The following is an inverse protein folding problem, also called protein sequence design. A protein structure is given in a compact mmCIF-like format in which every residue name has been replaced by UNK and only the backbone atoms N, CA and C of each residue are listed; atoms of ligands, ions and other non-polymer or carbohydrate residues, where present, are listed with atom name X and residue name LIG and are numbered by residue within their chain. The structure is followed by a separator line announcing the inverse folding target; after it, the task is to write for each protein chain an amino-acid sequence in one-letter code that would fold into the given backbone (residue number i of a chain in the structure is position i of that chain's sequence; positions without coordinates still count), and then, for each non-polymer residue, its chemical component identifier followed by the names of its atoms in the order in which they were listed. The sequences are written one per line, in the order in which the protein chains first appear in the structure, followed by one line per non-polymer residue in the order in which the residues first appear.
data_IF_631745587159
#
_entry.id   IF_631745587159
#
_cell.length_a   1.000
_cell.length_b   1.000
_cell.length_c   1.000
_cell.angle_alpha   90.00
_cell.angle_beta   90.00
_cell.angle_gamma   90.00
#
_symmetry.space_group_name_H-M   'P 1'
#
loop_
_entity.id
_entity.type
_entity.pdbx_description
1 polymer ?
#
# COMPACT_ATOMS: atom_id res chain seq x y z
N UNK A 1 72.81 -24.22 4.04
CA UNK A 1 72.86 -24.51 2.52
C UNK A 1 71.39 -24.80 2.21
N UNK A 2 70.06 -24.30 3.08
CA UNK A 2 69.00 -24.57 2.53
C UNK A 2 67.79 -23.56 3.30
N UNK A 3 68.81 -22.06 2.65
CA UNK A 3 67.94 -20.83 3.40
C UNK A 3 68.25 -19.61 2.80
N UNK A 4 68.38 -20.17 1.59
CA UNK A 4 68.62 -19.16 0.54
C UNK A 4 68.08 -18.49 -0.89
N UNK A 5 67.01 -19.84 -0.75
CA UNK A 5 65.95 -19.80 -1.89
C UNK A 5 64.34 -19.87 -1.75
N UNK A 6 64.18 -19.05 -0.49
CA UNK A 6 62.78 -18.70 -0.27
C UNK A 6 62.48 -17.27 -0.35
N UNK A 7 63.32 -16.01 -0.34
CA UNK A 7 63.19 -14.70 -0.54
C UNK A 7 63.41 -13.38 -1.82
N UNK A 8 64.04 -14.53 -2.50
CA UNK A 8 64.51 -13.83 -3.93
C UNK A 8 64.07 -13.61 -5.38
N UNK A 9 62.81 -13.86 -5.52
CA UNK A 9 61.70 -13.66 -6.75
C UNK A 9 60.82 -13.15 -6.61
N UNK A 10 60.56 -11.73 -6.97
CA UNK A 10 59.14 -10.88 -7.33
C UNK A 10 58.60 -10.12 -5.57
N UNK A 11 59.65 -9.59 -5.40
CA UNK A 11 59.35 -8.18 -4.68
C UNK A 11 59.71 -7.47 -5.99
N UNK A 12 58.79 -6.46 -5.76
CA UNK A 12 59.56 -5.02 -6.97
C UNK A 12 58.90 -4.65 -8.49
N UNK A 13 58.36 -4.60 -8.91
CA UNK A 13 58.16 -3.44 -9.70
C UNK A 13 56.69 -2.54 -9.16
N UNK A 14 57.26 -1.42 -8.59
CA UNK A 14 56.20 -0.17 -8.65
C UNK A 14 55.95 0.41 -10.10
N UNK A 15 54.53 0.76 -10.15
CA UNK A 15 53.45 1.98 -9.39
C UNK A 15 53.74 3.25 -10.54
N UNK A 16 53.43 4.04 -10.42
CA UNK A 16 51.67 4.77 -10.56
C UNK A 16 51.71 5.26 -11.35
N UNK A 17 50.57 5.14 -12.54
CA UNK A 17 49.85 6.88 -13.12
C UNK A 17 48.36 6.89 -13.17
N UNK A 18 48.38 8.12 -13.25
CA UNK A 18 47.10 9.06 -13.34
C UNK A 18 46.41 8.95 -14.44
N UNK A 19 44.86 8.88 -14.22
CA UNK A 19 43.94 9.52 -14.60
C UNK A 19 42.70 8.83 -14.87
N UNK A 20 41.15 9.31 -14.91
CA UNK A 20 40.86 10.91 -14.38
C UNK A 20 39.02 10.67 -13.79
N UNK A 21 39.14 11.56 -12.94
CA UNK A 21 37.48 11.60 -12.61
C UNK A 21 36.56 12.49 -13.60
N UNK A 22 35.37 11.93 -13.83
CA UNK A 22 33.94 12.27 -14.26
C UNK A 22 33.36 11.50 -14.49
N UNK A 23 32.53 10.80 -13.94
CA UNK A 23 30.85 12.12 -13.69
C UNK A 23 30.01 11.55 -14.59
N UNK A 24 29.19 10.43 -14.10
CA UNK A 24 27.96 10.06 -14.36
C UNK A 24 27.13 9.36 -13.66
N UNK A 25 26.45 10.26 -12.34
CA UNK A 25 25.20 10.78 -13.06
C UNK A 25 24.36 10.08 -12.93
N UNK A 26 23.51 9.49 -12.17
CA UNK A 26 21.74 8.83 -12.49
C UNK A 26 21.57 7.96 -13.39
N UNK A 27 19.91 7.43 -12.75
CA UNK A 27 19.19 6.38 -13.47
C UNK A 27 19.84 5.02 -12.87
N UNK A 28 18.87 4.11 -12.71
CA UNK A 28 17.43 3.78 -12.61
C UNK A 28 17.07 3.35 -11.28
N UNK A 29 16.25 3.84 -10.92
CA UNK A 29 14.89 4.79 -11.25
C UNK A 29 13.77 3.51 -12.12
N UNK A 30 13.65 2.36 -10.52
CA UNK A 30 12.82 1.55 -11.13
C UNK A 30 11.29 1.44 -9.82
N UNK A 31 11.84 1.70 -8.49
CA UNK A 31 11.36 1.55 -7.53
C UNK A 31 10.29 2.70 -7.18
N UNK A 32 10.20 3.62 -7.74
CA UNK A 32 9.95 5.24 -7.78
C UNK A 32 8.63 4.67 -8.87
N UNK A 33 8.58 4.17 -9.78
CA UNK A 33 6.86 4.42 -10.55
C UNK A 33 6.15 3.89 -10.60
N UNK A 34 6.27 2.61 -9.53
CA UNK A 34 4.81 1.86 -9.42
C UNK A 34 4.57 2.77 -8.31
N UNK A 35 5.25 3.24 -7.11
CA UNK A 35 4.46 4.14 -6.04
C UNK A 35 3.53 5.00 -6.61
N UNK A 36 4.66 6.17 -7.65
CA UNK A 36 3.87 7.36 -8.43
C UNK A 36 2.71 6.72 -9.08
N UNK A 37 2.69 5.54 -9.88
CA UNK A 37 1.13 5.24 -10.82
C UNK A 37 0.31 4.28 -9.60
N UNK A 38 0.33 4.20 -8.54
CA UNK A 38 -0.72 4.02 -7.65
C UNK A 38 -1.20 5.36 -6.70
N UNK A 39 -0.33 5.93 -6.85
CA UNK A 39 -0.91 7.39 -6.01
C UNK A 39 -1.45 8.28 -6.94
N UNK A 40 -1.07 8.19 -8.38
CA UNK A 40 -1.86 9.34 -9.39
C UNK A 40 -3.22 8.66 -9.14
N UNK A 41 -3.89 7.18 -9.23
CA UNK A 41 -5.31 6.64 -9.56
C UNK A 41 -5.87 6.71 -7.91
N UNK A 42 -5.14 7.12 -7.04
CA UNK A 42 -6.08 7.32 -5.68
C UNK A 42 -6.31 8.97 -5.42
N UNK A 43 -5.41 9.83 -6.46
CA UNK A 43 -5.87 11.83 -5.78
C UNK A 43 -6.92 11.75 -7.21
N UNK A 44 -7.10 11.07 -8.08
CA UNK A 44 -8.24 10.85 -9.05
C UNK A 44 -9.43 11.03 -8.67
N UNK A 45 -9.76 10.25 -7.53
CA UNK A 45 -11.60 10.20 -7.28
C UNK A 45 -11.56 10.80 -6.51
N UNK A 46 -11.36 11.70 -5.68
CA UNK A 46 -11.71 12.53 -4.23
C UNK A 46 -12.05 13.64 -5.28
N UNK A 47 -11.12 14.18 -5.61
CA UNK A 47 -12.20 16.03 -6.83
C UNK A 47 -13.19 16.07 -7.09
N UNK A 48 -14.37 14.70 -7.42
CA UNK A 48 -15.91 15.40 -7.82
C UNK A 48 -16.72 15.15 -7.08
N UNK A 49 -16.67 15.28 -5.62
CA UNK A 49 -17.83 15.21 -4.24
C UNK A 49 -17.69 16.55 -3.91
N UNK A 50 -16.96 17.60 -4.76
CA UNK A 50 -16.92 18.86 -3.54
C UNK A 50 -17.32 20.10 -4.83
N UNK A 51 -18.15 19.84 -5.52
CA UNK A 51 -18.78 21.08 -6.19
C UNK A 51 -20.52 20.37 -6.61
N UNK A 52 -20.89 20.42 -5.53
CA UNK A 52 -22.56 21.30 -5.87
C UNK A 52 -22.72 22.35 -4.68
N UNK A 53 -22.96 22.99 -5.11
CA UNK A 53 -23.65 23.89 -4.43
C UNK A 53 -25.25 24.13 -3.66
N UNK A 54 -24.94 23.99 -2.50
CA UNK A 54 -26.58 23.98 -2.12
C UNK A 54 -27.65 24.98 -3.01
N UNK A 55 -28.67 24.76 -3.50
CA UNK A 55 -29.85 25.33 -3.68
C UNK A 55 -30.22 26.47 -3.02
N UNK A 56 -29.60 27.84 -3.00
CA UNK A 56 -30.08 28.77 -1.98
C UNK A 56 -31.65 28.57 -1.88
N UNK A 57 -32.65 28.17 -0.87
CA UNK A 57 -33.67 28.04 -0.26
C UNK A 57 -33.48 29.51 0.53
N UNK A 58 -33.93 30.51 -0.21
CA UNK A 58 -34.39 31.66 0.43
C UNK A 58 -35.58 31.90 1.44
N UNK A 59 -35.35 31.91 2.48
CA UNK A 59 -36.26 32.35 3.61
C UNK A 59 -37.53 31.47 4.05
N UNK A 60 -37.76 31.27 5.00
CA UNK A 60 -38.79 31.57 5.62
C UNK A 60 -38.00 31.66 6.93
N UNK A 61 -39.26 32.06 7.69
CA UNK A 61 -38.96 32.23 9.74
C UNK A 61 -38.73 31.19 10.29
N UNK A 62 -37.96 31.50 11.51
CA UNK A 62 -37.98 31.36 12.11
C UNK A 62 -39.17 30.55 13.55
N UNK A 63 -39.72 30.00 14.16
CA UNK A 63 -40.26 29.96 15.23
C UNK A 63 -38.79 29.73 16.36
N UNK A 64 -39.07 30.19 17.04
CA UNK A 64 -37.66 30.20 18.36
C UNK A 64 -38.58 28.47 19.29
N UNK A 65 -37.67 27.38 18.98
CA UNK A 65 -37.60 26.55 19.94
C UNK A 65 -36.70 26.69 21.22
N UNK A 66 -37.32 26.47 22.04
CA UNK A 66 -36.51 26.40 23.56
C UNK A 66 -35.01 25.70 23.84
N UNK A 67 -34.19 26.31 23.54
CA UNK A 67 -32.77 26.10 24.24
C UNK A 67 -32.73 24.36 24.63
N UNK A 68 -32.65 23.95 24.19
CA UNK A 68 -31.48 22.27 25.12
C UNK A 68 -30.26 22.80 23.95
N UNK A 69 -29.24 23.18 25.23
CA UNK A 69 -28.42 23.08 25.15
C UNK A 69 -28.06 21.99 25.48
N UNK A 70 -27.48 20.71 24.69
CA UNK A 70 -27.03 19.79 24.34
C UNK A 70 -25.48 20.38 24.50
N UNK A 71 -24.71 19.49 25.97
CA UNK A 71 -23.69 19.62 26.08
C UNK A 71 -23.05 19.67 25.16
N UNK A 72 -22.18 20.29 24.14
CA UNK A 72 -21.03 20.07 23.04
C UNK A 72 -20.06 19.04 23.92
N UNK A 73 -20.21 17.91 23.77
CA UNK A 73 -19.28 16.75 24.13
C UNK A 73 -18.28 17.18 23.12
N UNK A 74 -16.97 17.76 23.31
CA UNK A 74 -15.62 17.55 22.82
C UNK A 74 -15.53 16.22 22.46
N UNK A 75 -15.60 15.88 21.21
CA UNK A 75 -15.38 14.43 20.50
C UNK A 75 -13.86 13.93 21.04
N UNK A 76 -14.14 12.95 22.06
CA UNK A 76 -12.41 12.41 22.78
C UNK A 76 -11.89 12.08 21.34
N UNK A 77 -10.49 12.89 21.15
CA UNK A 77 -9.45 12.44 19.96
C UNK A 77 -9.38 11.08 19.87
N UNK A 78 -9.49 10.05 21.18
CA UNK A 78 -8.91 8.83 21.15
C UNK A 78 -10.05 7.91 20.85
N UNK A 79 -11.65 8.50 21.15
CA UNK A 79 -12.41 7.11 20.75
C UNK A 79 -12.66 7.43 18.89
N UNK A 80 -12.63 8.33 18.56
CA UNK A 80 -12.09 8.94 17.31
C UNK A 80 -11.22 7.64 16.20
N UNK A 81 -9.91 7.75 17.03
CA UNK A 81 -9.33 6.83 16.24
C UNK A 81 -9.37 5.75 16.63
N UNK A 82 -10.12 4.73 18.19
CA UNK A 82 -10.08 3.63 17.82
C UNK A 82 -11.66 2.98 17.20
N UNK A 83 -12.71 4.28 16.62
CA UNK A 83 -13.74 4.10 15.97
C UNK A 83 -13.15 3.79 14.71
N UNK A 84 -11.87 4.53 13.62
CA UNK A 84 -11.13 4.87 12.83
C UNK A 84 -10.66 2.98 12.53
N UNK A 85 -9.61 2.48 13.55
CA UNK A 85 -8.93 1.29 13.94
C UNK A 85 -10.05 0.19 13.47
N UNK A 86 -11.31 0.29 13.88
CA UNK A 86 -12.42 -0.87 14.21
C UNK A 86 -13.23 -0.53 12.27
N UNK A 87 -13.37 0.33 11.86
CA UNK A 87 -13.73 0.63 10.59
C UNK A 87 -12.74 -0.13 10.04
N UNK A 88 -11.34 -0.34 9.84
CA UNK A 88 -10.60 -0.82 8.96
C UNK A 88 -10.41 -2.63 9.23
N UNK A 89 -10.38 -2.92 10.58
CA UNK A 89 -10.73 -3.98 10.59
C UNK A 89 -12.20 -4.81 10.09
N UNK A 90 -13.38 -3.96 9.91
CA UNK A 90 -14.09 -4.54 9.91
C UNK A 90 -14.20 -4.77 8.27
N UNK A 91 -13.47 -3.43 7.58
CA UNK A 91 -13.55 -3.50 5.94
C UNK A 91 -12.62 -4.36 5.87
N UNK A 92 -12.07 -4.94 6.54
CA UNK A 92 -10.56 -6.28 5.97
C UNK A 92 -11.39 -7.35 5.89
N UNK A 93 -11.97 -7.42 6.84
CA UNK A 93 -12.76 -8.91 7.42
C UNK A 93 -14.17 -9.16 6.18
N UNK A 94 -14.57 -7.99 5.25
CA UNK A 94 -15.68 -7.89 4.30
C UNK A 94 -14.58 -8.13 2.86
N UNK A 95 -13.69 -7.79 2.89
CA UNK A 95 -12.37 -8.00 1.56
C UNK A 95 -12.29 -9.17 1.89
N UNK A 96 -11.74 -10.10 2.75
CA UNK A 96 -11.15 -11.54 2.67
C UNK A 96 -12.80 -12.39 2.55
N UNK A 97 -13.93 -12.16 2.78
CA UNK A 97 -15.29 -12.86 2.58
C UNK A 97 -15.57 -12.49 0.71
N UNK A 98 -15.29 -11.57 0.29
CA UNK A 98 -15.18 -11.23 -1.15
C UNK A 98 -14.65 -12.47 -1.57
N UNK A 99 -13.49 -12.14 -1.55
CA UNK A 99 -12.10 -13.20 -1.89
C UNK A 99 -12.25 -14.46 -1.70
N UNK A 100 -13.06 -14.70 -0.92
CA UNK A 100 -13.64 -16.42 -0.46
C UNK A 100 -14.78 -16.41 -1.07
N UNK A 101 -15.77 -15.53 -1.72
CA UNK A 101 -16.90 -15.70 -2.13
C UNK A 101 -16.59 -16.04 -4.06
N UNK A 102 -15.76 -15.56 -4.77
CA UNK A 102 -15.26 -15.43 -5.80
C UNK A 102 -14.75 -16.93 -6.34
N UNK A 103 -15.42 -17.53 -7.53
CA UNK A 103 -14.86 -18.57 -7.75
C UNK A 103 -13.54 -19.46 -7.71
N UNK A 104 -13.13 -20.58 -7.83
CA UNK A 104 -12.41 -21.48 -8.05
C UNK A 104 -11.57 -20.52 -8.91
N UNK A 105 -10.17 -20.55 -8.84
CA UNK A 105 -9.37 -19.95 -9.93
C UNK A 105 -9.08 -20.33 -11.06
N UNK A 106 -8.96 -20.20 -12.41
CA UNK A 106 -8.63 -20.77 -13.82
C UNK A 106 -7.39 -21.60 -13.53
N UNK A 107 -7.60 -22.88 -14.02
CA UNK A 107 -6.94 -23.64 -14.23
C UNK A 107 -5.40 -23.11 -15.00
N UNK A 108 -5.36 -22.37 -15.82
CA UNK A 108 -3.98 -21.75 -16.73
C UNK A 108 -4.05 -20.41 -16.60
N UNK A 109 -3.15 -19.25 -15.92
CA UNK A 109 -3.56 -18.13 -15.98
C UNK A 109 -1.68 -17.37 -16.77
N UNK A 110 -2.26 -16.18 -16.96
CA UNK A 110 -0.88 -15.54 -17.56
C UNK A 110 0.53 -15.42 -16.51
N UNK A 111 1.32 -15.76 -16.56
CA UNK A 111 2.30 -16.00 -15.60
C UNK A 111 2.74 -14.23 -14.96
N UNK A 112 2.23 -13.07 -15.55
CA UNK A 112 2.48 -11.77 -14.59
C UNK A 112 1.25 -11.67 -13.76
N UNK A 113 0.37 -12.24 -14.45
CA UNK A 113 -0.74 -12.28 -13.38
C UNK A 113 -0.47 -12.93 -11.60
N UNK A 114 0.34 -14.35 -12.21
CA UNK A 114 0.42 -15.07 -11.10
C UNK A 114 1.19 -14.76 -10.58
N UNK A 115 2.12 -13.54 -10.86
CA UNK A 115 3.41 -13.23 -9.90
C UNK A 115 2.55 -11.55 -9.43
N UNK A 116 1.63 -10.98 -9.73
CA UNK A 116 1.22 -10.46 -9.36
C UNK A 116 0.28 -10.63 -7.94
N UNK A 117 -0.69 -11.39 -8.38
CA UNK A 117 -1.48 -12.22 -7.27
C UNK A 117 -0.60 -12.52 -5.80
N UNK A 118 0.89 -13.59 -6.73
CA UNK A 118 1.78 -14.53 -5.36
C UNK A 118 2.08 -13.07 -4.49
N UNK A 119 2.59 -12.00 -5.43
CA UNK A 119 3.01 -10.39 -4.65
C UNK A 119 2.18 -9.71 -3.25
N UNK A 120 0.82 -10.07 -3.86
CA UNK A 120 -0.22 -9.76 -3.24
C UNK A 120 -0.84 -10.07 -2.08
N UNK A 121 -0.47 -11.27 -1.95
CA UNK A 121 -0.97 -12.62 -0.97
C UNK A 121 0.29 -12.74 0.08
N UNK A 122 1.59 -12.54 -0.86
CA UNK A 122 2.54 -12.28 -0.08
C UNK A 122 2.84 -10.98 1.09
N UNK A 123 2.45 -10.40 0.79
CA UNK A 123 2.22 -8.75 1.20
C UNK A 123 1.18 -9.08 2.38
N UNK A 124 0.07 -9.34 2.21
CA UNK A 124 -0.62 -9.47 3.21
C UNK A 124 -0.36 -10.38 4.48
N UNK A 125 0.28 -11.54 4.09
CA UNK A 125 0.75 -12.31 5.37
C UNK A 125 1.85 -12.08 5.76
N UNK A 126 2.66 -10.80 5.21
CA UNK A 126 3.93 -10.26 5.98
C UNK A 126 3.18 -8.87 7.01
N UNK A 127 2.03 -8.33 6.53
CA UNK A 127 1.00 -7.38 7.41
C UNK A 127 0.73 -8.20 8.15
N UNK A 128 -0.28 -9.37 8.62
CA UNK A 128 -0.91 -10.00 9.39
C UNK A 128 0.12 -10.45 9.97
N UNK A 129 1.58 -11.15 9.80
CA UNK A 129 2.91 -11.12 11.07
C UNK A 129 2.81 -9.93 11.69
N UNK A 130 3.09 -8.55 11.44
CA UNK A 130 3.23 -7.85 11.69
C UNK A 130 1.93 -6.97 12.75
N UNK A 131 0.76 -7.31 12.43
CA UNK A 131 -0.44 -7.41 13.47
C UNK A 131 -0.07 -7.39 14.58
N UNK A 132 0.26 -9.54 14.23
CA UNK A 132 0.28 -10.52 15.44
C UNK A 132 1.48 -9.91 16.26
N UNK A 133 2.45 -9.21 15.57
CA UNK A 133 3.77 -8.62 16.52
C UNK A 133 3.14 -7.44 17.63
N UNK A 134 2.58 -6.20 16.65
CA UNK A 134 2.12 -5.48 17.66
C UNK A 134 1.00 -5.77 18.98
N UNK A 135 -0.20 -6.72 18.40
CA UNK A 135 -0.79 -7.26 19.26
C UNK A 135 -0.07 -7.70 20.49
N UNK A 136 0.93 -8.67 20.22
CA UNK A 136 1.72 -9.30 21.40
C UNK A 136 2.68 -7.92 22.59
N UNK A 137 3.03 -6.86 21.88
CA UNK A 137 3.71 -5.95 22.41
C UNK A 137 3.30 -4.34 21.78
N UNK A 138 2.58 -4.04 22.45
CA UNK A 138 1.92 -2.81 22.08
C UNK A 138 2.81 -1.49 22.59
N UNK A 139 2.90 -0.69 21.65
CA UNK A 139 3.54 0.04 21.95
C UNK A 139 5.14 0.46 20.71
N UNK A 140 5.10 -0.32 19.90
CA UNK A 140 6.16 -0.03 18.54
C UNK A 140 5.66 0.52 17.46
N UNK A 141 4.02 0.14 17.07
CA UNK A 141 3.96 0.43 15.45
C UNK A 141 2.33 1.31 15.64
N UNK A 142 1.99 2.23 14.68
CA UNK A 142 1.06 2.38 14.72
C UNK A 142 -0.18 1.50 13.64
N UNK A 143 -0.93 0.64 14.88
CA UNK A 143 -1.68 0.05 14.46
C UNK A 143 -2.90 0.39 13.43
N UNK A 144 -2.90 1.08 13.42
CA UNK A 144 -4.18 2.06 12.34
C UNK A 144 -3.46 2.02 10.99
N UNK A 145 -2.43 2.21 10.68
CA UNK A 145 -1.39 2.56 9.35
C UNK A 145 -1.32 0.45 9.01
N UNK A 146 -1.46 -0.19 9.50
CA UNK A 146 -0.97 -1.51 9.02
C UNK A 146 -2.51 -2.06 9.18
N UNK A 147 -3.24 -1.83 9.76
CA UNK A 147 -4.32 -2.43 9.39
C UNK A 147 -4.92 -1.66 7.79
N UNK A 148 -4.29 0.05 7.58
CA UNK A 148 -4.86 0.76 6.37
C UNK A 148 -4.14 -0.03 5.48
N UNK A 149 -2.83 -0.61 5.54
CA UNK A 149 -2.07 -1.46 4.12
C UNK A 149 -2.34 -2.80 4.13
N UNK A 150 -3.22 -3.28 4.97
CA UNK A 150 -3.72 -4.26 4.93
C UNK A 150 -5.29 -4.55 4.09
N UNK A 151 -6.08 -3.39 4.20
CA UNK A 151 -7.25 -3.26 3.74
C UNK A 151 -6.71 -2.77 2.00
N UNK A 152 -5.47 -1.69 1.94
CA UNK A 152 -5.10 -1.57 0.71
C UNK A 152 -4.60 -2.89 -0.53
N UNK A 153 -3.83 -3.86 0.20
CA UNK A 153 -3.67 -4.84 -0.17
C UNK A 153 -4.70 -6.04 -0.70
N UNK A 154 -5.60 -6.13 0.17
CA UNK A 154 -6.48 -6.89 0.09
C UNK A 154 -7.80 -6.30 -1.14
N UNK A 155 -7.51 -5.26 -0.84
CA UNK A 155 -8.74 -4.29 -2.15
C UNK A 155 -7.63 -4.33 -3.54
N UNK A 156 -6.58 -4.49 -3.72
CA UNK A 156 -5.69 -4.67 -4.90
C UNK A 156 -5.57 -6.14 -5.32
N UNK A 157 -5.78 -7.25 -3.95
CA UNK A 157 -5.79 -8.44 -4.62
C UNK A 157 -7.32 -8.82 -5.14
N UNK A 158 -8.23 -8.51 -4.09
CA UNK A 158 -10.01 -8.19 -4.65
C UNK A 158 -10.13 -7.90 -6.31
N UNK A 159 -9.73 -6.70 -6.53
CA UNK A 159 -9.81 -6.27 -8.26
C UNK A 159 -9.06 -7.01 -9.01
N UNK A 160 -8.00 -7.69 -8.64
CA UNK A 160 -7.36 -8.93 -9.79
C UNK A 160 -8.00 -10.04 -9.58
N UNK A 161 -8.23 -10.49 -8.29
CA UNK A 161 -9.01 -11.66 -8.97
C UNK A 161 -10.50 -11.64 -9.52
N UNK A 162 -11.46 -10.61 -9.20
CA UNK A 162 -12.30 -10.15 -10.21
C UNK A 162 -11.91 -10.22 -11.93
N UNK A 163 -10.96 -9.67 -12.31
CA UNK A 163 -10.61 -9.28 -13.28
C UNK A 163 -10.08 -11.03 -13.84
N UNK A 164 -9.41 -11.65 -13.04
CA UNK A 164 -9.38 -13.05 -13.74
C UNK A 164 -10.74 -14.07 -14.00
N UNK A 165 -11.82 -13.58 -12.98
CA UNK A 165 -13.17 -14.41 -13.66
C UNK A 165 -14.31 -13.59 -14.12
N UNK A 166 -13.48 -12.02 -14.73
CA UNK A 166 -14.20 -11.79 -15.73
C UNK A 166 -14.22 -12.25 -17.22
N UNK A 167 -15.14 -13.11 -18.48
CA UNK A 167 -14.66 -13.50 -19.52
C UNK A 167 -13.95 -12.36 -20.31
N UNK A 168 -13.16 -11.99 -21.72
CA UNK A 168 -12.87 -11.48 -22.41
C UNK A 168 -14.20 -11.83 -23.29
N UNK A 169 -14.97 -11.15 -23.86
CA UNK A 169 -16.23 -11.13 -24.48
C UNK A 169 -15.06 -11.19 -26.39
N UNK A 170 -14.31 -12.00 -26.70
CA UNK A 170 -14.24 -12.20 -28.13
C UNK A 170 -15.31 -12.53 -29.04
N UNK A 171 -15.59 -11.16 -29.54
CA UNK A 171 -16.82 -10.89 -30.95
C UNK A 171 -15.52 -11.53 -31.86
N UNK A 172 -16.20 -12.75 -32.34
CA UNK A 172 -15.55 -13.45 -33.79
C UNK A 172 -16.45 -12.96 -34.92
N UNK A 173 -15.62 -11.72 -35.65
CA UNK A 173 -15.93 -11.70 -37.07
C UNK A 173 -15.35 -13.01 -37.68
#
# INVERSE_FOLDING_TARGET
MIQARLEAEHAEKSSPFHRSRTGIAMAASVLLMVSLGLLMIFHFTQETVLRSPPPAVAGTERPAFDAVSVPATDPDPLADTDARLAELMDHSVLLEAALRALPERPGVLRASTAETIMGLEDGVALIDYQLNQEARQPGASNSRLLWQRRVDLLNSLVNVRYAEVQPVAYTRF
#
